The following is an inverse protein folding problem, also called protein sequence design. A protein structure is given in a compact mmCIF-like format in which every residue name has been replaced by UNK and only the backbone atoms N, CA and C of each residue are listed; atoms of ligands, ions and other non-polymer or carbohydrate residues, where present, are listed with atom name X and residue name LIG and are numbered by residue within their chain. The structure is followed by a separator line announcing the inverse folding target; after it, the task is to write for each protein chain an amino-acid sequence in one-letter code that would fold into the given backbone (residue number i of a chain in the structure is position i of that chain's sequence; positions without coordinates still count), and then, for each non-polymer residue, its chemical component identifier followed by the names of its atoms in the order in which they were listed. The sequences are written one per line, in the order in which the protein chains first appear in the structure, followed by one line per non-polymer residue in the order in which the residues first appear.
data_IF_284928690163
#
_entry.id   IF_284928690163
#
_cell.length_a   1.000
_cell.length_b   1.000
_cell.length_c   1.000
_cell.angle_alpha   90.00
_cell.angle_beta   90.00
_cell.angle_gamma   90.00
#
_symmetry.space_group_name_H-M   'P 1'
#
loop_
_entity.id
_entity.type
_entity.pdbx_description
1 polymer ?
#
# COMPACT_ATOMS: atom_id res chain seq x y z
N UNK A 1 -59.58 -2.46 8.67
CA UNK A 1 -60.83 -1.74 8.59
C UNK A 1 -61.22 -0.73 10.08
N UNK A 2 -60.60 -0.07 9.89
CA UNK A 2 -61.30 1.44 10.20
C UNK A 2 -62.69 1.58 10.74
N UNK A 3 -63.48 2.78 11.82
CA UNK A 3 -63.02 4.29 11.82
C UNK A 3 -62.94 4.46 13.33
N UNK A 4 -62.11 5.68 13.79
CA UNK A 4 -61.85 7.32 13.47
C UNK A 4 -63.18 7.99 14.46
N UNK A 5 -62.63 8.26 15.35
CA UNK A 5 -63.40 9.76 15.37
C UNK A 5 -62.40 11.31 16.22
N UNK A 6 -62.11 12.23 15.87
CA UNK A 6 -61.36 13.67 16.48
C UNK A 6 -61.78 13.85 17.40
N UNK A 7 -61.02 14.93 18.23
CA UNK A 7 -60.62 16.14 17.71
C UNK A 7 -60.14 16.96 19.24
N UNK A 8 -58.59 17.72 19.20
CA UNK A 8 -58.34 19.07 19.13
C UNK A 8 -58.71 19.91 20.79
N UNK A 9 -57.05 20.62 20.79
CA UNK A 9 -57.46 22.28 21.26
C UNK A 9 -56.69 21.95 22.69
N UNK A 10 -55.10 22.99 22.84
CA UNK A 10 -54.90 23.89 23.72
C UNK A 10 -53.94 23.43 25.04
N UNK A 11 -52.67 24.58 24.94
CA UNK A 11 -51.50 24.96 25.88
C UNK A 11 -51.59 24.91 27.15
N UNK A 12 -50.21 25.40 27.98
CA UNK A 12 -50.02 24.96 28.90
C UNK A 12 -50.07 25.93 30.27
N UNK A 13 -49.15 25.07 31.35
CA UNK A 13 -49.36 25.73 32.86
C UNK A 13 -47.81 25.08 32.65
N UNK A 14 -46.87 26.12 33.09
CA UNK A 14 -45.89 25.99 34.13
C UNK A 14 -46.06 25.59 35.78
N UNK A 15 -45.32 25.29 36.09
CA UNK A 15 -45.35 25.84 37.39
C UNK A 15 -43.65 25.70 38.11
N UNK A 16 -43.23 26.58 38.61
CA UNK A 16 -41.54 26.92 38.93
C UNK A 16 -41.71 25.97 40.57
N UNK A 17 -40.32 25.33 40.97
CA UNK A 17 -39.71 25.27 42.09
C UNK A 17 -38.45 26.03 42.63
N UNK A 18 -38.71 26.86 43.62
CA UNK A 18 -36.76 27.79 43.42
C UNK A 18 -37.03 27.71 45.02
N UNK A 19 -35.93 27.08 45.63
CA UNK A 19 -35.32 27.48 46.87
C UNK A 19 -33.61 27.70 46.76
N UNK A 20 -32.90 28.87 47.26
CA UNK A 20 -31.84 29.22 47.35
C UNK A 20 -30.83 28.29 48.52
N UNK A 21 -29.55 29.07 48.44
CA UNK A 21 -28.26 28.43 49.83
C UNK A 21 -27.43 27.66 49.06
N UNK A 22 -25.91 27.94 49.04
CA UNK A 22 -25.47 28.83 49.26
C UNK A 22 -24.09 28.74 49.87
N UNK A 23 -22.69 29.18 48.85
CA UNK A 23 -21.37 28.84 49.28
C UNK A 23 -20.46 29.77 48.05
N UNK A 24 -19.65 30.76 49.02
CA UNK A 24 -18.69 31.49 48.90
C UNK A 24 -17.53 30.91 48.36
N UNK A 25 -17.29 31.54 47.14
CA UNK A 25 -15.91 31.24 46.20
C UNK A 25 -14.98 33.06 47.18
N UNK A 26 -13.52 32.79 47.45
CA UNK A 26 -12.95 34.08 47.35
C UNK A 26 -11.47 33.84 46.16
N UNK A 27 -11.81 35.09 45.87
CA UNK A 27 -10.02 35.61 45.41
C UNK A 27 -9.12 35.28 44.57
N UNK A 28 -8.63 35.73 43.04
CA UNK A 28 -8.15 36.77 42.81
C UNK A 28 -7.97 36.48 41.23
N UNK A 29 -7.49 37.60 40.93
CA UNK A 29 -6.40 37.80 40.14
C UNK A 29 -7.41 39.29 38.79
N UNK A 30 -6.23 40.10 38.86
CA UNK A 30 -6.80 41.59 38.41
C UNK A 30 -6.06 41.52 37.13
N UNK A 31 -6.59 42.10 35.96
CA UNK A 31 -6.05 42.51 35.02
C UNK A 31 -5.88 44.21 34.86
N UNK A 32 -5.16 44.65 34.49
CA UNK A 32 -5.19 45.99 34.18
C UNK A 32 -5.40 46.53 32.16
N UNK A 33 -6.10 47.41 32.11
CA UNK A 33 -6.06 48.38 30.56
C UNK A 33 -4.81 48.39 30.31
N UNK A 34 -4.89 48.41 28.88
CA UNK A 34 -5.11 49.58 27.80
C UNK A 34 -4.32 50.69 28.10
N UNK A 35 -2.89 50.87 27.41
CA UNK A 35 -2.47 52.20 26.68
C UNK A 35 -1.81 52.85 26.42
N UNK A 36 -0.45 52.95 25.23
CA UNK A 36 -0.62 53.43 24.11
C UNK A 36 0.46 52.64 23.14
N UNK A 37 0.41 52.79 21.81
CA UNK A 37 1.59 53.04 20.63
C UNK A 37 2.48 54.02 20.73
N UNK A 38 3.73 53.83 21.01
CA UNK A 38 4.81 54.74 20.32
C UNK A 38 5.84 54.23 19.24
N UNK A 39 5.43 54.89 18.09
CA UNK A 39 6.33 54.63 16.57
C UNK A 39 7.63 55.44 17.57
N UNK A 40 8.85 54.57 17.15
CA UNK A 40 10.28 54.96 17.61
C UNK A 40 11.09 54.43 16.84
N UNK A 41 12.16 54.51 15.67
CA UNK A 41 13.12 53.87 15.10
C UNK A 41 14.09 53.47 15.77
N UNK A 42 15.07 52.87 14.80
CA UNK A 42 16.74 52.86 14.72
C UNK A 42 17.33 51.40 16.04
N UNK A 43 17.37 50.19 16.14
CA UNK A 43 18.58 50.17 16.15
C UNK A 43 19.30 48.63 15.38
N UNK A 44 20.00 48.07 14.50
CA UNK A 44 20.22 46.46 13.92
C UNK A 44 20.52 45.85 15.26
N UNK A 45 20.13 44.59 14.78
CA UNK A 45 20.62 43.41 15.29
C UNK A 45 20.65 42.51 14.34
N UNK A 46 21.54 42.34 13.97
CA UNK A 46 22.26 41.09 13.20
C UNK A 46 22.11 39.77 14.05
N UNK A 47 20.91 38.77 13.65
CA UNK A 47 20.96 37.53 14.26
C UNK A 47 20.98 36.43 12.83
N UNK A 48 21.94 36.02 12.52
CA UNK A 48 21.96 35.26 11.79
C UNK A 48 20.96 34.12 12.16
N UNK A 49 20.13 33.52 11.41
CA UNK A 49 19.26 32.29 11.45
C UNK A 49 20.33 31.02 10.58
N UNK A 50 19.91 30.05 10.74
CA UNK A 50 20.60 29.21 9.63
C UNK A 50 19.88 29.31 8.66
N UNK A 51 20.17 28.62 7.54
CA UNK A 51 19.22 28.38 6.49
C UNK A 51 18.09 27.73 6.16
N UNK A 52 16.94 27.83 5.89
CA UNK A 52 15.92 27.35 5.69
C UNK A 52 16.42 26.84 4.63
N UNK A 53 16.04 25.95 3.89
CA UNK A 53 16.62 25.23 2.54
C UNK A 53 14.77 24.59 2.09
N UNK A 54 14.57 25.45 1.68
CA UNK A 54 12.97 25.83 0.72
C UNK A 54 12.87 24.67 -0.27
N UNK A 55 12.18 24.13 0.23
CA UNK A 55 11.32 22.96 -0.65
C UNK A 55 10.71 23.34 -1.29
N UNK A 56 10.95 23.79 -2.58
CA UNK A 56 10.02 24.17 -3.97
C UNK A 56 9.21 22.62 -4.23
N UNK A 57 8.10 22.71 -3.92
CA UNK A 57 7.15 22.24 -4.53
C UNK A 57 6.59 23.39 -5.75
N UNK A 58 7.17 22.70 -6.45
CA UNK A 58 6.36 23.16 -8.33
C UNK A 58 5.05 22.73 -8.00
N UNK A 59 4.22 23.37 -8.16
CA UNK A 59 3.09 23.63 -8.66
C UNK A 59 3.14 23.99 -10.23
N UNK A 60 3.18 22.95 -11.20
CA UNK A 60 3.02 23.26 -12.67
C UNK A 60 2.09 23.95 -13.15
N UNK A 61 2.31 25.61 -13.12
CA UNK A 61 0.89 25.95 -14.40
C UNK A 61 1.21 25.37 -15.43
N UNK A 62 -0.05 25.10 -16.25
CA UNK A 62 -0.39 24.21 -17.30
C UNK A 62 0.30 25.15 -18.21
N UNK A 63 1.44 25.37 -19.08
CA UNK A 63 1.34 25.91 -20.20
C UNK A 63 0.23 25.05 -20.99
N UNK A 64 -0.35 25.89 -22.16
CA UNK A 64 -0.58 25.18 -23.69
C UNK A 64 0.30 24.34 -24.07
N UNK A 65 0.27 22.98 -23.39
CA UNK A 65 1.17 22.21 -24.99
C UNK A 65 0.52 21.82 -26.28
N UNK A 66 1.47 21.82 -27.52
CA UNK A 66 0.78 21.67 -28.30
C UNK A 66 0.39 20.40 -28.58
N UNK A 67 -0.92 20.49 -29.78
CA UNK A 67 -1.70 18.79 -29.71
C UNK A 67 -1.07 17.72 -29.69
N UNK A 68 0.12 17.90 -30.40
CA UNK A 68 1.11 16.75 -30.67
C UNK A 68 1.66 15.93 -29.23
N UNK A 69 1.85 17.09 -28.49
CA UNK A 69 3.46 16.63 -27.65
C UNK A 69 2.29 16.15 -26.91
N UNK A 70 0.86 16.91 -26.23
CA UNK A 70 -0.04 16.61 -24.97
C UNK A 70 -0.81 14.83 -25.07
N UNK A 71 -1.13 14.59 -26.68
CA UNK A 71 -1.40 13.14 -26.92
C UNK A 71 -0.06 12.37 -27.07
N UNK A 72 1.09 12.50 -27.11
CA UNK A 72 2.03 11.51 -26.61
C UNK A 72 2.74 11.69 -25.15
N UNK A 73 2.07 12.81 -24.44
CA UNK A 73 2.53 12.94 -23.09
C UNK A 73 1.29 11.86 -22.18
N UNK A 74 -0.08 12.02 -23.06
CA UNK A 74 -1.27 11.04 -22.69
C UNK A 74 -1.23 9.82 -22.91
N UNK A 75 -0.94 9.27 -24.23
CA UNK A 75 -0.55 8.00 -24.47
C UNK A 75 1.13 7.67 -23.45
N UNK A 76 1.61 8.23 -22.91
CA UNK A 76 2.50 7.21 -22.47
C UNK A 76 2.36 7.81 -20.11
N UNK A 77 0.71 7.42 -20.27
CA UNK A 77 0.29 7.57 -18.81
C UNK A 77 -1.11 6.57 -19.26
N UNK A 78 -1.24 5.93 -20.12
CA UNK A 78 -2.02 5.16 -20.43
C UNK A 78 -1.66 3.86 -20.29
N UNK A 79 -2.66 2.45 -19.25
CA UNK A 79 -2.36 1.21 -19.44
C UNK A 79 -2.10 0.78 -21.41
N UNK A 80 -1.33 0.39 -21.17
CA UNK A 80 -1.06 -0.61 -22.70
C UNK A 80 -2.49 -1.78 -22.76
N UNK A 81 -2.58 -1.98 -24.46
CA UNK A 81 -3.49 -2.76 -24.65
C UNK A 81 -3.31 -4.48 -23.92
N UNK A 82 -4.59 -5.19 -23.44
CA UNK A 82 -3.91 -6.04 -23.18
C UNK A 82 -3.02 -7.01 -24.12
N UNK A 83 -2.52 -7.50 -23.57
CA UNK A 83 -1.75 -8.83 -24.34
C UNK A 83 -1.57 -10.01 -23.76
N UNK A 84 -1.52 -11.31 -24.30
CA UNK A 84 -1.71 -12.55 -23.28
C UNK A 84 -0.30 -13.18 -23.86
N UNK A 85 0.06 -13.66 -22.43
CA UNK A 85 1.75 -14.71 -22.18
C UNK A 85 1.97 -15.43 -23.69
N UNK A 86 3.10 -15.07 -24.20
CA UNK A 86 4.16 -16.14 -25.19
C UNK A 86 4.57 -17.34 -24.87
N UNK A 87 4.58 -17.08 -23.27
CA UNK A 87 5.52 -18.25 -22.84
C UNK A 87 4.87 -18.98 -21.22
N UNK A 88 4.35 -19.27 -20.86
CA UNK A 88 4.13 -20.35 -19.26
C UNK A 88 4.94 -21.23 -19.38
N UNK A 89 4.52 -21.69 -17.67
CA UNK A 89 4.95 -22.72 -17.38
C UNK A 89 5.42 -22.95 -15.52
N UNK A 90 6.03 -24.31 -15.49
CA UNK A 90 5.49 -24.41 -13.81
C UNK A 90 7.24 -24.67 -13.28
N UNK A 91 7.92 -23.83 -12.41
CA UNK A 91 9.11 -24.33 -11.77
C UNK A 91 9.40 -24.76 -10.40
N UNK A 92 9.54 -26.20 -10.72
CA UNK A 92 10.30 -26.77 -9.03
C UNK A 92 11.09 -25.63 -8.27
N UNK A 93 10.98 -24.86 -7.37
CA UNK A 93 12.19 -24.52 -6.43
C UNK A 93 12.53 -25.19 -5.39
N UNK A 94 11.55 -25.92 -4.88
CA UNK A 94 11.72 -26.86 -3.61
C UNK A 94 11.04 -28.08 -3.44
N UNK A 95 11.28 -29.59 -2.64
CA UNK A 95 10.73 -30.17 -2.54
C UNK A 95 9.29 -30.22 -2.80
N UNK A 96 8.90 -29.15 -1.26
CA UNK A 96 7.43 -29.18 -1.56
C UNK A 96 6.74 -28.17 -2.55
N UNK A 97 7.46 -26.67 -3.78
CA UNK A 97 7.02 -25.91 -3.86
C UNK A 97 6.92 -25.95 -5.29
N UNK A 98 6.18 -25.40 -6.34
CA UNK A 98 6.61 -25.20 -7.78
C UNK A 98 6.01 -23.62 -7.86
N UNK A 99 6.05 -23.29 -9.05
CA UNK A 99 5.99 -21.90 -9.07
C UNK A 99 5.39 -21.35 -10.40
N UNK A 100 4.36 -20.80 -10.70
CA UNK A 100 3.57 -20.75 -12.11
C UNK A 100 4.66 -19.12 -12.41
N UNK A 101 4.64 -19.20 -13.34
CA UNK A 101 5.46 -17.86 -14.19
C UNK A 101 5.10 -17.95 -15.81
N UNK A 102 5.16 -16.88 -16.15
CA UNK A 102 4.70 -16.51 -17.94
C UNK A 102 5.54 -15.09 -18.10
N UNK A 103 5.93 -15.18 -19.45
CA UNK A 103 6.28 -14.11 -20.19
C UNK A 103 5.80 -13.69 -21.24
N UNK A 104 5.51 -12.18 -21.49
CA UNK A 104 4.59 -11.28 -22.32
C UNK A 104 5.70 -10.55 -22.78
N UNK A 105 4.86 -9.74 -23.90
CA UNK A 105 5.50 -8.57 -24.55
C UNK A 105 7.02 -8.95 -25.89
N UNK A 106 8.16 -8.71 -25.72
CA UNK A 106 9.23 -8.38 -26.71
C UNK A 106 9.90 -9.81 -26.29
N UNK A 107 10.32 -11.19 -26.71
CA UNK A 107 11.27 -12.56 -25.95
C UNK A 107 12.43 -11.63 -25.90
N UNK A 108 12.93 -10.63 -27.53
CA UNK A 108 14.62 -9.90 -27.48
C UNK A 108 14.19 -8.54 -26.16
N UNK A 109 13.42 -8.42 -25.44
CA UNK A 109 13.11 -6.71 -24.99
C UNK A 109 14.00 -6.78 -23.58
N UNK A 110 14.25 -5.90 -22.73
CA UNK A 110 14.62 -5.45 -21.77
C UNK A 110 13.63 -6.24 -21.00
N UNK A 111 14.73 -7.34 -19.76
CA UNK A 111 13.77 -7.77 -18.84
C UNK A 111 13.11 -7.38 -17.48
N UNK A 112 11.56 -7.39 -17.51
CA UNK A 112 11.69 -6.79 -16.35
C UNK A 112 10.54 -7.90 -15.44
N UNK A 113 11.20 -8.53 -14.08
CA UNK A 113 9.95 -8.84 -13.28
C UNK A 113 8.92 -8.38 -12.10
N UNK A 114 7.99 -8.67 -12.28
CA UNK A 114 6.55 -8.41 -11.68
C UNK A 114 6.67 -8.77 -10.13
N UNK A 115 6.86 -8.31 -9.03
CA UNK A 115 6.44 -8.95 -7.85
C UNK A 115 5.18 -8.45 -7.44
N UNK A 116 4.23 -9.66 -7.51
CA UNK A 116 2.91 -8.97 -6.88
C UNK A 116 2.71 -8.90 -5.31
N UNK A 117 1.59 -7.86 -5.27
CA UNK A 117 1.42 -7.83 -3.45
C UNK A 117 0.61 -9.08 -2.55
N UNK A 118 0.18 -8.43 -1.69
CA UNK A 118 -0.43 -9.22 -0.40
C UNK A 118 0.63 -9.00 0.79
N UNK A 119 1.33 -10.30 1.08
CA UNK A 119 1.78 -11.25 0.35
C UNK A 119 0.29 -12.31 0.23
N UNK A 120 0.36 -13.28 -1.20
CA UNK A 120 -1.01 -14.47 -1.37
C UNK A 120 -1.47 -13.78 -2.55
N UNK A 121 -1.74 -12.68 -3.27
CA UNK A 121 -2.64 -12.40 -3.78
C UNK A 121 -2.69 -12.93 -5.65
N UNK A 122 -0.95 -13.63 -5.84
CA UNK A 122 -0.81 -13.71 -7.22
C UNK A 122 -1.13 -12.59 -8.24
N UNK A 123 -1.04 -13.05 -9.44
CA UNK A 123 -0.79 -12.28 -10.54
C UNK A 123 -1.86 -12.48 -11.04
N UNK A 124 -2.24 -11.48 -12.01
CA UNK A 124 -3.57 -11.16 -12.77
C UNK A 124 -2.87 -10.51 -14.25
N UNK A 125 -4.34 -10.69 -15.05
CA UNK A 125 -3.74 -10.20 -16.93
C UNK A 125 -3.37 -8.62 -16.81
N UNK A 126 -4.14 -7.84 -16.37
CA UNK A 126 -3.76 -6.34 -15.67
C UNK A 126 -2.35 -5.81 -16.02
N UNK A 127 -1.71 -6.94 -14.71
CA UNK A 127 -0.26 -6.42 -14.14
C UNK A 127 0.81 -6.75 -15.64
N UNK A 128 -0.11 -7.27 -16.93
CA UNK A 128 1.23 -7.09 -18.30
C UNK A 128 0.92 -5.89 -18.72
N UNK A 129 0.03 -4.59 -18.31
CA UNK A 129 -0.23 -3.61 -19.35
C UNK A 129 0.64 -2.47 -18.86
N UNK A 130 1.29 -2.64 -17.48
CA UNK A 130 2.37 -1.16 -17.21
C UNK A 130 3.34 -1.49 -18.18
N UNK A 131 3.45 -2.30 -18.96
CA UNK A 131 5.03 -2.26 -19.53
C UNK A 131 4.73 -2.02 -20.94
N UNK A 132 5.47 -0.96 -21.98
CA UNK A 132 5.46 -1.24 -23.31
C UNK A 132 5.78 -2.78 -23.66
N UNK A 133 4.79 -3.40 -24.71
CA UNK A 133 5.42 -4.77 -25.45
C UNK A 133 6.24 -4.43 -26.03
N UNK A 134 6.84 -3.90 -26.38
CA UNK A 134 7.39 -3.65 -27.56
C UNK A 134 9.23 -4.00 -27.01
N UNK A 135 9.34 -2.97 -26.07
CA UNK A 135 10.56 -2.73 -25.61
C UNK A 135 10.77 -4.16 -24.35
N UNK A 136 9.83 -3.79 -23.82
CA UNK A 136 9.97 -5.09 -22.02
C UNK A 136 9.64 -6.53 -22.93
N UNK A 137 10.53 -7.29 -21.95
CA UNK A 137 10.60 -9.07 -21.76
C UNK A 137 9.85 -8.90 -20.55
N UNK A 138 8.49 -8.96 -20.56
CA UNK A 138 7.76 -9.16 -18.82
C UNK A 138 7.63 -10.34 -18.65
N UNK A 139 8.43 -10.74 -17.40
CA UNK A 139 8.28 -11.64 -16.85
C UNK A 139 7.51 -11.53 -15.22
N UNK A 140 6.57 -12.37 -15.40
CA UNK A 140 5.16 -12.10 -13.94
C UNK A 140 5.35 -13.79 -13.46
N UNK A 141 5.38 -13.73 -12.12
CA UNK A 141 4.91 -15.54 -11.58
C UNK A 141 4.72 -15.11 -10.13
N UNK A 142 3.58 -16.37 -9.86
CA UNK A 142 2.95 -16.32 -8.77
C UNK A 142 3.55 -16.96 -7.35
N UNK A 143 3.93 -15.98 -6.61
CA UNK A 143 4.89 -16.76 -5.60
C UNK A 143 4.05 -17.82 -4.91
N UNK A 144 5.08 -18.29 -3.79
CA UNK A 144 4.65 -19.85 -2.98
C UNK A 144 3.23 -19.44 -2.21
N UNK A 145 2.68 -20.64 -2.38
CA UNK A 145 1.23 -20.59 -2.19
C UNK A 145 -0.22 -19.67 -2.77
N UNK A 146 0.41 -18.86 -3.69
CA UNK A 146 -0.49 -18.22 -4.25
C UNK A 146 -0.77 -18.54 -5.93
N UNK A 147 -2.00 -17.87 -6.43
CA UNK A 147 -2.67 -18.21 -7.58
C UNK A 147 -2.33 -19.26 -8.21
N UNK A 148 -1.72 -19.54 -8.56
CA UNK A 148 -1.54 -20.77 -10.26
C UNK A 148 -0.30 -21.73 -9.08
N UNK A 149 0.80 -21.13 -8.46
CA UNK A 149 1.72 -21.79 -7.23
C UNK A 149 1.10 -22.67 -6.59
N UNK A 150 1.43 -23.96 -6.38
CA UNK A 150 1.51 -25.01 -5.62
C UNK A 150 2.59 -25.83 -4.49
N UNK A 151 1.74 -25.80 -3.28
CA UNK A 151 0.30 -26.17 -2.96
C UNK A 151 -0.02 -24.81 -2.38
N UNK A 152 -1.10 -25.11 -3.10
CA UNK A 152 -1.95 -23.61 -2.57
C UNK A 152 -2.23 -23.07 -0.92
N UNK A 153 -2.18 -22.27 -0.86
CA UNK A 153 -2.34 -21.63 0.45
C UNK A 153 -0.64 -21.93 1.41
N UNK A 154 0.15 -22.88 0.91
CA UNK A 154 1.42 -23.67 1.96
C UNK A 154 1.69 -22.52 2.61
N UNK A 155 2.19 -22.43 4.18
CA UNK A 155 2.84 -21.67 5.07
C UNK A 155 4.31 -22.16 5.15
N UNK A 156 4.21 -23.95 4.67
CA UNK A 156 5.94 -24.42 4.92
C UNK A 156 7.16 -24.51 4.39
N UNK A 157 7.71 -23.47 4.40
CA UNK A 157 9.30 -23.15 3.29
C UNK A 157 7.96 -21.62 2.71
N UNK A 158 7.56 -20.86 2.95
CA UNK A 158 7.10 -19.79 2.70
C UNK A 158 7.59 -18.24 3.49
N UNK A 159 8.76 -18.20 3.30
CA UNK A 159 9.59 -16.80 3.94
C UNK A 159 10.10 -15.70 3.27
N UNK A 160 10.12 -14.81 3.37
CA UNK A 160 10.76 -13.76 2.52
C UNK A 160 12.14 -14.03 1.71
N UNK A 161 12.91 -15.00 2.76
CA UNK A 161 14.15 -15.39 1.77
C UNK A 161 13.86 -16.46 0.71
N UNK A 162 12.66 -17.32 1.00
CA UNK A 162 12.32 -18.42 0.31
C UNK A 162 11.95 -17.61 -1.19
N UNK A 163 11.46 -16.18 -1.32
CA UNK A 163 10.96 -15.84 -1.87
C UNK A 163 12.12 -15.15 -2.63
N UNK A 164 12.77 -14.44 -2.06
CA UNK A 164 14.22 -13.83 -2.62
C UNK A 164 15.28 -14.56 -3.08
N UNK A 165 15.19 -16.12 -2.78
CA UNK A 165 16.32 -17.46 -3.69
C UNK A 165 14.98 -17.50 -4.76
N UNK A 166 14.16 -18.20 -4.94
CA UNK A 166 12.71 -18.08 -5.69
C UNK A 166 13.21 -17.43 -7.06
N UNK A 167 12.85 -15.85 -6.63
CA UNK A 167 13.58 -14.99 -7.99
C UNK A 167 14.68 -14.78 -8.53
N UNK A 168 15.15 -15.52 -7.70
CA UNK A 168 16.88 -16.04 -8.44
C UNK A 168 16.94 -17.31 -9.29
N UNK A 169 16.04 -17.90 -8.76
CA UNK A 169 15.94 -19.41 -9.24
C UNK A 169 15.09 -19.46 -10.63
N UNK A 170 13.61 -18.47 -10.84
CA UNK A 170 13.66 -18.47 -11.85
C UNK A 170 14.38 -17.05 -12.67
N UNK A 171 15.13 -16.03 -12.44
CA UNK A 171 16.09 -15.74 -12.95
C UNK A 171 17.12 -16.39 -14.09
N UNK A 172 17.82 -17.19 -13.63
CA UNK A 172 18.38 -18.45 -13.72
C UNK A 172 17.75 -19.31 -14.80
N UNK A 173 16.84 -19.85 -14.41
CA UNK A 173 15.77 -20.27 -15.19
C UNK A 173 15.52 -20.28 -16.46
N UNK A 174 15.21 -18.47 -16.81
CA UNK A 174 15.14 -17.88 -18.12
C UNK A 174 16.28 -17.35 -18.59
N UNK A 175 17.54 -17.81 -17.89
CA UNK A 175 18.47 -17.68 -18.91
C UNK A 175 18.80 -15.83 -18.98
N UNK A 176 17.77 -15.17 -17.42
CA UNK A 176 18.42 -13.22 -17.90
C UNK A 176 19.45 -12.96 -17.17
N UNK A 177 20.69 -12.36 -17.22
CA UNK A 177 21.71 -12.17 -16.79
C UNK A 177 21.19 -10.88 -14.82
N UNK A 178 20.02 -9.89 -15.96
CA UNK A 178 20.14 -8.67 -14.88
C UNK A 178 18.50 -8.40 -15.49
N UNK A 179 17.77 -7.63 -14.55
CA UNK A 179 16.64 -7.09 -14.83
C UNK A 179 15.56 -6.22 -14.22
N UNK A 180 14.89 -5.72 -14.55
CA UNK A 180 14.48 -4.25 -14.12
C UNK A 180 13.45 -5.00 -12.94
N UNK A 181 13.15 -4.29 -11.75
CA UNK A 181 12.23 -4.85 -10.82
C UNK A 181 11.02 -4.18 -10.54
N UNK A 182 9.53 -4.68 -10.74
CA UNK A 182 8.46 -3.81 -10.52
C UNK A 182 7.67 -4.23 -9.21
N UNK A 183 7.89 -3.77 -8.40
CA UNK A 183 6.55 -4.58 -7.43
C UNK A 183 6.08 -3.18 -6.40
N UNK A 184 4.81 -3.44 -6.43
CA UNK A 184 3.92 -2.51 -5.19
C UNK A 184 3.29 -3.62 -3.89
N UNK A 185 2.88 -2.45 -3.28
CA UNK A 185 2.27 -3.18 -2.10
C UNK A 185 3.53 -3.68 -1.15
N UNK A 186 3.07 -5.33 -0.81
CA UNK A 186 4.34 -6.45 -0.59
C UNK A 186 5.09 -6.64 -2.21
N UNK A 187 4.34 -6.34 -2.62
CA UNK A 187 5.37 -6.45 -3.67
C UNK A 187 6.81 -5.53 -3.83
N UNK A 188 6.79 -4.23 -3.35
CA UNK A 188 7.52 -3.22 -2.84
C UNK A 188 8.31 -3.78 -1.74
N UNK A 189 7.92 -4.26 -0.40
CA UNK A 189 8.78 -4.90 0.61
C UNK A 189 9.40 -6.27 0.02
N UNK A 190 9.37 -6.82 -1.10
CA UNK A 190 10.29 -8.22 -1.58
C UNK A 190 10.90 -7.89 -3.00
N UNK A 191 10.46 -6.88 -3.64
CA UNK A 191 11.81 -5.55 -4.56
C UNK A 191 12.48 -5.39 -3.55
N UNK A 192 12.52 -4.58 -2.66
CA UNK A 192 13.43 -3.66 -1.99
C UNK A 192 14.28 -5.34 -0.98
N UNK A 193 13.93 -5.88 -0.74
CA UNK A 193 14.54 -7.47 0.03
C UNK A 193 15.51 -7.94 -1.04
N UNK A 194 15.03 -8.36 -2.21
CA UNK A 194 15.72 -8.81 -3.52
C UNK A 194 16.35 -8.14 -3.81
N UNK A 195 16.61 -6.55 -4.03
CA UNK A 195 17.58 -5.44 -4.39
C UNK A 195 18.65 -5.37 -3.49
N UNK A 196 18.44 -5.48 -2.34
CA UNK A 196 19.38 -5.02 -1.14
C UNK A 196 19.92 -6.63 -1.33
N UNK A 197 19.66 -7.99 -1.26
CA UNK A 197 20.47 -8.84 -1.52
C UNK A 197 21.16 -9.13 -2.98
N UNK A 198 20.16 -9.07 -3.89
CA UNK A 198 21.50 -9.13 -5.25
C UNK A 198 21.13 -7.83 -6.06
N UNK A 199 21.88 -6.63 -5.85
CA UNK A 199 21.68 -5.14 -6.15
C UNK A 199 22.59 -5.48 -7.54
N UNK A 200 23.27 -6.45 -7.95
CA UNK A 200 24.25 -6.60 -8.99
C UNK A 200 23.25 -7.74 -10.62
N UNK A 201 22.07 -7.83 -10.04
CA UNK A 201 21.11 -8.53 -10.68
C UNK A 201 20.09 -7.36 -11.13
N UNK A 202 20.16 -5.94 -10.21
CA UNK A 202 18.57 -5.49 -10.61
C UNK A 202 19.04 -3.85 -11.47
N UNK A 203 18.50 -3.87 -12.54
CA UNK A 203 19.32 -2.63 -13.75
C UNK A 203 18.12 -1.06 -13.23
N UNK A 204 17.05 -1.32 -12.58
CA UNK A 204 15.68 -0.34 -12.33
C UNK A 204 15.20 -0.70 -11.25
N UNK A 205 14.22 0.12 -10.73
CA UNK A 205 13.28 -0.21 -9.86
C UNK A 205 12.33 0.78 -10.06
N UNK A 206 10.54 -0.05 -10.00
CA UNK A 206 9.60 0.77 -9.60
C UNK A 206 8.74 0.45 -9.07
N UNK A 207 8.52 1.62 -7.90
CA UNK A 207 7.94 0.52 -6.07
C UNK A 207 6.74 1.35 -6.42
N UNK A 208 5.44 0.98 -5.42
CA UNK A 208 4.02 1.73 -5.12
C UNK A 208 3.63 0.94 -4.12
N UNK A 209 3.01 1.93 -3.90
CA UNK A 209 2.41 2.01 -2.32
C UNK A 209 3.40 1.60 -1.02
N UNK A 210 4.49 2.02 -0.50
CA UNK A 210 5.71 1.71 0.38
C UNK A 210 5.23 0.85 1.22
N UNK A 211 6.01 -0.62 1.51
CA UNK A 211 5.64 -1.04 2.54
C UNK A 211 6.86 -1.79 2.90
N UNK A 212 7.17 -1.45 4.14
CA UNK A 212 8.50 -1.58 4.97
C UNK A 212 8.24 -3.07 6.10
N UNK A 213 7.16 -2.85 6.08
CA UNK A 213 6.67 -3.88 7.22
C UNK A 213 6.82 -3.90 8.97
N UNK A 214 7.43 -2.50 9.41
CA UNK A 214 7.13 -2.26 10.35
C UNK A 214 5.99 -2.20 11.36
N UNK A 215 6.51 -2.57 12.46
CA UNK A 215 5.08 -2.83 13.24
C UNK A 215 4.34 -1.34 13.45
N UNK A 216 4.53 -0.19 13.05
CA UNK A 216 3.82 0.50 13.37
C UNK A 216 2.68 0.79 11.52
N UNK A 217 3.21 0.11 10.86
CA UNK A 217 2.68 0.01 9.84
C UNK A 217 1.54 -2.03 9.93
N UNK A 218 1.46 -2.45 10.75
CA UNK A 218 0.95 -3.59 11.24
C UNK A 218 -0.20 -2.85 11.71
N UNK A 219 0.32 -2.12 13.17
CA UNK A 219 -0.64 -1.95 13.88
C UNK A 219 -1.84 -0.64 13.20
N UNK A 220 -1.52 0.15 12.52
CA UNK A 220 -1.75 0.89 11.48
C UNK A 220 -3.26 0.46 10.64
N UNK A 221 -2.65 -0.54 10.33
CA UNK A 221 -3.74 -1.10 9.44
C UNK A 221 -4.73 -2.64 10.40
N UNK A 222 -4.04 -3.31 10.93
CA UNK A 222 -4.58 -4.62 11.56
C UNK A 222 -4.91 -3.91 13.25
N UNK A 223 -4.74 -3.06 13.64
CA UNK A 223 -4.84 -2.81 14.91
C UNK A 223 -5.56 -1.55 15.36
N UNK A 224 -5.99 -0.95 14.36
CA UNK A 224 -7.67 0.35 14.30
C UNK A 224 -6.76 1.58 13.90
N UNK A 225 -5.81 1.69 13.41
CA UNK A 225 -5.61 2.90 12.96
C UNK A 225 -6.30 3.55 12.06
N UNK A 226 -6.12 2.53 10.59
CA UNK A 226 -7.48 2.96 9.59
C UNK A 226 -8.84 2.67 10.35
N UNK A 227 -9.19 1.99 11.12
CA UNK A 227 -10.90 2.00 11.29
C UNK A 227 -10.71 3.34 11.58
N UNK A 228 -10.13 4.46 12.12
CA UNK A 228 -10.01 6.22 12.15
C UNK A 228 -11.14 6.94 10.58
N UNK A 229 -11.09 5.97 9.83
CA UNK A 229 -11.19 6.58 8.53
C UNK A 229 -12.30 5.40 8.19
N UNK A 230 -12.05 4.22 8.05
CA UNK A 230 -13.26 2.87 7.90
C UNK A 230 -13.97 2.46 9.17
N UNK A 231 -14.46 2.87 9.54
CA UNK A 231 -15.16 2.59 11.04
C UNK A 231 -15.98 1.88 10.60
N UNK A 232 -16.77 1.95 9.68
CA UNK A 232 -18.14 0.69 9.09
C UNK A 232 -17.66 -0.70 8.69
N UNK A 233 -16.69 -0.69 7.69
CA UNK A 233 -15.87 -1.91 7.48
C UNK A 233 -15.08 -2.39 8.15
N UNK A 234 -14.27 -1.70 8.77
CA UNK A 234 -13.87 -1.82 10.46
C UNK A 234 -14.70 -2.95 11.82
N UNK A 235 -15.90 -2.78 11.71
CA UNK A 235 -16.74 -3.54 12.25
C UNK A 235 -16.58 -4.83 11.99
N UNK A 236 -17.38 -4.97 10.89
CA UNK A 236 -16.83 -6.34 10.47
C UNK A 236 -15.49 -7.41 10.41
N UNK A 237 -14.32 -6.68 10.51
CA UNK A 237 -13.36 -7.26 10.69
C UNK A 237 -13.26 -7.68 12.53
N UNK A 238 -13.38 -6.62 13.25
CA UNK A 238 -13.40 -6.55 14.87
C UNK A 238 -14.04 -7.61 15.19
N UNK A 239 -15.40 -7.45 15.08
CA UNK A 239 -16.26 -8.22 15.36
C UNK A 239 -16.43 -9.60 15.34
N UNK A 240 -15.76 -10.62 14.23
CA UNK A 240 -15.21 -11.27 14.02
C UNK A 240 -14.59 -12.02 15.39
N UNK A 241 -13.77 -11.46 15.99
CA UNK A 241 -12.67 -11.79 16.86
C UNK A 241 -13.47 -11.41 18.50
N UNK A 242 -13.80 -12.61 19.27
CA UNK A 242 -14.20 -12.09 20.42
C UNK A 242 -13.70 -11.13 21.24
N UNK A 243 -14.38 -10.22 21.96
CA UNK A 243 -13.82 -9.00 22.90
C UNK A 243 -12.38 -9.57 24.13
N UNK A 244 -12.55 -10.30 24.17
CA UNK A 244 -11.28 -10.88 25.49
C UNK A 244 -9.86 -11.24 24.70
N UNK A 245 -10.41 -11.44 23.12
CA UNK A 245 -9.02 -12.11 22.43
C UNK A 245 -8.83 -10.99 21.39
N UNK A 246 -9.44 -9.66 21.81
CA UNK A 246 -9.02 -8.17 20.59
C UNK A 246 -7.43 -7.55 21.25
N UNK A 247 -6.68 -7.88 22.30
CA UNK A 247 -5.45 -7.43 22.59
C UNK A 247 -4.33 -7.72 21.31
N UNK A 248 -4.71 -8.17 20.05
CA UNK A 248 -4.07 -7.80 18.94
C UNK A 248 -4.88 -9.29 17.88
N UNK A 249 -5.37 -8.05 17.29
CA UNK A 249 -6.03 -8.74 15.96
C UNK A 249 -5.33 -9.77 15.04
N UNK A 250 -4.20 -9.58 15.08
CA UNK A 250 -3.11 -9.88 13.96
C UNK A 250 -3.13 -11.21 14.34
N UNK A 251 -2.39 -11.59 15.75
CA UNK A 251 -2.24 -13.13 16.36
C UNK A 251 -3.90 -13.49 16.47
N UNK A 252 -4.86 -13.14 17.08
CA UNK A 252 -6.11 -13.49 16.61
C UNK A 252 -6.51 -13.98 15.34
N UNK A 253 -6.59 -13.66 14.78
CA UNK A 253 -6.98 -14.02 12.95
C UNK A 253 -5.70 -15.02 12.81
N UNK A 254 -4.59 -15.17 13.31
CA UNK A 254 -3.43 -16.15 12.69
C UNK A 254 -4.19 -17.26 13.45
N UNK A 255 -4.39 -17.76 14.36
CA UNK A 255 -5.23 -18.97 15.46
C UNK A 255 -6.36 -19.24 14.19
N UNK A 256 -7.47 -18.60 13.96
CA UNK A 256 -8.22 -18.79 13.18
C UNK A 256 -8.24 -19.63 11.85
N UNK A 257 -7.31 -18.41 10.71
CA UNK A 257 -6.61 -18.86 10.13
C UNK A 257 -5.79 -20.13 9.78
N UNK A 258 -5.28 -20.86 11.16
CA UNK A 258 -4.54 -22.13 11.11
C UNK A 258 -5.39 -23.06 11.89
N UNK A 259 -6.93 -22.51 11.88
CA UNK A 259 -7.15 -24.16 12.57
C UNK A 259 -7.63 -25.28 12.12
N UNK A 260 -7.87 -26.42 12.98
CA UNK A 260 -7.84 -27.68 12.17
C UNK A 260 -9.67 -27.30 11.73
N UNK A 261 -10.44 -26.98 11.83
CA UNK A 261 -12.00 -26.46 11.54
C UNK A 261 -11.85 -25.69 10.14
N UNK A 262 -12.01 -25.69 9.08
CA UNK A 262 -12.33 -25.46 7.67
C UNK A 262 -13.70 -23.86 7.59
N UNK A 263 -14.39 -24.34 8.25
CA UNK A 263 -15.48 -23.07 8.12
C UNK A 263 -14.55 -21.97 9.00
N UNK A 264 -14.13 -21.87 10.37
CA UNK A 264 -13.67 -21.15 10.87
C UNK A 264 -12.11 -20.61 10.05
N UNK A 265 -11.42 -21.28 9.36
CA UNK A 265 -10.09 -20.90 8.85
C UNK A 265 -10.89 -19.94 7.71
N UNK A 266 -12.54 -20.23 6.49
CA UNK A 266 -13.07 -19.59 5.53
C UNK A 266 -13.57 -18.03 5.92
N UNK A 267 -13.84 -18.72 7.13
CA UNK A 267 -14.75 -17.04 7.96
C UNK A 267 -13.57 -16.33 8.37
N UNK A 268 -12.19 -16.36 8.79
CA UNK A 268 -11.87 -15.40 8.79
C UNK A 268 -11.12 -15.18 7.71
N UNK A 269 -10.02 -16.05 6.94
CA UNK A 269 -9.82 -15.18 5.25
C UNK A 269 -10.90 -14.13 4.80
N UNK A 270 -12.50 -15.08 4.64
CA UNK A 270 -13.16 -13.76 3.94
C UNK A 270 -13.44 -12.66 4.50
N UNK A 271 -13.52 -12.61 6.13
CA UNK A 271 -13.54 -11.18 6.64
C UNK A 271 -11.94 -10.13 6.46
N UNK A 272 -10.69 -10.73 6.88
CA UNK A 272 -9.76 -10.29 6.71
C UNK A 272 -9.64 -9.66 5.20
N UNK A 273 -9.56 -10.45 4.12
CA UNK A 273 -9.74 -10.28 2.76
C UNK A 273 -10.38 -9.04 2.31
N UNK A 274 -11.80 -9.17 2.89
CA UNK A 274 -12.91 -8.18 2.63
C UNK A 274 -12.20 -6.57 3.18
N UNK A 275 -11.68 -6.36 4.55
CA UNK A 275 -10.99 -5.18 4.83
C UNK A 275 -10.17 -4.66 4.10
N UNK A 276 -9.32 -5.19 3.72
CA UNK A 276 -8.36 -4.82 2.65
C UNK A 276 -9.04 -4.47 1.39
N UNK A 277 -10.15 -5.10 0.70
CA UNK A 277 -10.59 -5.29 -0.36
C UNK A 277 -11.51 -3.60 -0.23
N UNK A 278 -12.12 -3.36 1.09
CA UNK A 278 -12.57 -2.60 1.09
C UNK A 278 -11.80 -0.86 1.14
N UNK A 279 -10.62 -1.21 1.43
CA UNK A 279 -9.86 -0.09 1.63
C UNK A 279 -8.66 0.25 0.67
N UNK A 280 -8.80 -0.28 -0.38
CA UNK A 280 -7.61 -0.53 -1.36
C UNK A 280 -7.62 0.79 -2.31
N UNK A 281 -8.98 0.88 -2.61
CA UNK A 281 -9.05 2.32 -3.36
C UNK A 281 -9.61 3.44 -2.49
N UNK A 282 -9.49 4.63 -2.93
CA UNK A 282 -9.87 6.12 -2.48
C UNK A 282 -11.67 5.99 -2.40
N UNK A 283 -11.92 5.62 -3.59
CA UNK A 283 -13.71 5.53 -3.75
C UNK A 283 -13.44 3.71 -3.89
N UNK A 284 -14.67 3.45 -3.28
CA UNK A 284 -15.26 1.96 -2.67
C UNK A 284 -15.18 1.12 -4.35
N UNK A 285 -14.82 0.16 -4.36
CA UNK A 285 -14.97 -0.34 -6.11
C UNK A 285 -15.63 -1.85 -5.59
N UNK A 286 -16.66 -2.04 -6.01
CA UNK A 286 -17.41 -3.44 -5.64
C UNK A 286 -17.06 -4.27 -6.57
N UNK A 287 -16.02 -4.45 -8.09
CA UNK A 287 -15.40 -5.56 -8.41
C UNK A 287 -14.35 -5.61 -7.31
N UNK A 288 -13.81 -5.06 -6.42
CA UNK A 288 -12.10 -5.24 -6.14
C UNK A 288 -13.16 -5.62 -4.83
N UNK A 289 -14.15 -5.65 -3.95
CA UNK A 289 -14.54 -5.68 -2.79
C UNK A 289 -15.58 -7.67 -2.74
N UNK A 290 -15.91 -7.71 -4.15
CA UNK A 290 -16.28 -8.99 -4.45
C UNK A 290 -14.96 -10.31 -4.35
N UNK A 291 -14.16 -9.75 -4.42
CA UNK A 291 -12.71 -10.82 -4.80
C UNK A 291 -13.07 -11.48 -3.13
N UNK A 292 -13.39 -11.23 -2.15
CA UNK A 292 -13.81 -11.17 -0.86
C UNK A 292 -14.56 -12.80 -0.70
N UNK A 293 -15.52 -12.78 -1.57
CA UNK A 293 -16.70 -13.83 -1.53
C UNK A 293 -15.89 -15.07 -2.39
N UNK A 294 -14.45 -15.28 -3.24
CA UNK A 294 -13.92 -16.19 -3.82
C UNK A 294 -13.21 -16.78 -2.43
N UNK A 295 -13.36 -18.26 -2.13
CA UNK A 295 -12.70 -18.59 -0.49
C UNK A 295 -11.36 -19.22 -1.16
N UNK A 296 -11.50 -19.32 -2.32
CA UNK A 296 -9.66 -20.16 -2.98
C UNK A 296 -9.26 -18.74 -2.60
N UNK A 297 -9.02 -17.59 -3.10
CA UNK A 297 -8.53 -16.29 -3.12
C UNK A 297 -8.29 -15.82 -2.06
N UNK A 298 -9.23 -15.83 -1.43
CA UNK A 298 -9.23 -15.36 0.24
C UNK A 298 -8.44 -16.12 1.08
N UNK A 299 -8.48 -17.51 1.34
CA UNK A 299 -7.75 -18.51 2.13
C UNK A 299 -6.28 -18.45 1.67
N UNK A 300 -5.95 -18.27 0.31
CA UNK A 300 -4.30 -18.03 0.23
C UNK A 300 -4.10 -16.70 0.60
N UNK A 301 -4.74 -15.29 0.37
CA UNK A 301 -4.56 -14.22 0.93
C UNK A 301 -4.44 -14.27 2.05
N UNK A 302 -5.42 -14.36 2.99
CA UNK A 302 -5.49 -14.17 4.25
C UNK A 302 -4.10 -15.09 5.04
N UNK A 303 -4.40 -16.05 4.84
CA UNK A 303 -3.02 -16.99 5.46
C UNK A 303 -2.08 -16.96 4.86
N UNK A 304 -1.41 -16.75 4.17
CA UNK A 304 -0.09 -16.38 3.85
C UNK A 304 0.11 -14.75 4.42
N UNK A 305 -0.80 -13.54 3.92
CA UNK A 305 -0.27 -12.64 4.47
C UNK A 305 -0.81 -11.95 6.02
N UNK A 306 -1.48 -13.18 6.97
CA UNK A 306 -0.85 -13.06 8.48
C UNK A 306 -0.02 -13.96 8.92
N UNK A 307 0.54 -15.02 8.11
CA UNK A 307 1.62 -15.82 8.22
C UNK A 307 3.03 -14.71 8.21
N UNK A 308 2.73 -13.95 7.59
CA UNK A 308 4.23 -12.72 7.24
C UNK A 308 4.19 -11.51 8.58
N UNK A 309 2.90 -11.11 8.32
CA UNK A 309 2.99 -10.34 9.76
C UNK A 309 3.16 -10.89 11.01
N UNK A 310 2.75 -11.90 11.59
CA UNK A 310 3.11 -13.06 12.90
C UNK A 310 4.68 -12.66 12.65
N UNK A 311 5.04 -13.24 11.64
CA UNK A 311 6.66 -13.47 11.70
C UNK A 311 7.19 -12.13 11.39
N UNK A 312 6.85 -10.99 11.49
CA UNK A 312 7.67 -9.07 10.99
C UNK A 312 8.34 -9.44 9.70
N UNK A 313 7.90 -10.34 8.98
CA UNK A 313 8.57 -10.52 7.18
C UNK A 313 9.68 -11.15 7.28
N UNK A 314 10.09 -11.59 8.49
CA UNK A 314 11.18 -12.58 8.72
C UNK A 314 12.25 -11.79 8.82
N UNK A 315 12.34 -10.40 9.14
CA UNK A 315 13.77 -9.59 8.99
C UNK A 315 14.08 -9.85 10.30
N UNK A 316 15.31 -9.52 10.39
CA UNK A 316 16.28 -8.71 11.57
C UNK A 316 15.74 -8.08 12.73
N UNK A 317 15.32 -6.86 11.94
CA UNK A 317 14.71 -5.94 12.50
C UNK A 317 13.66 -5.23 12.28
N UNK A 318 12.75 -4.13 12.83
CA UNK A 318 11.73 -3.57 12.62
C UNK A 318 11.99 -2.73 11.43
N UNK A 319 13.53 -2.21 11.32
CA UNK A 319 13.80 -1.15 10.39
C UNK A 319 14.52 -1.98 9.05
N UNK A 320 14.90 -3.01 9.17
CA UNK A 320 15.97 -3.87 8.27
C UNK A 320 15.84 -3.34 6.72
N UNK A 321 15.01 -2.84 6.15
CA UNK A 321 14.96 -2.61 4.77
C UNK A 321 15.04 -0.84 4.76
N UNK A 322 14.58 -0.26 5.46
CA UNK A 322 15.63 1.31 5.40
C UNK A 322 17.02 1.25 6.17
N UNK A 323 17.31 0.51 6.89
CA UNK A 323 18.70 0.04 7.27
C UNK A 323 19.89 -0.69 6.44
N UNK A 324 19.13 -0.52 5.29
CA UNK A 324 19.78 -1.42 4.16
C UNK A 324 20.06 -1.13 2.88
N UNK A 325 18.78 0.19 2.71
CA UNK A 325 18.96 1.35 1.87
C UNK A 325 20.29 1.38 1.01
N UNK A 326 21.38 1.29 1.53
CA UNK A 326 22.83 2.23 1.04
C UNK A 326 23.50 1.28 0.37
N UNK A 327 22.41 -0.21 0.47
CA UNK A 327 23.17 -1.22 -0.60
C UNK A 327 22.52 -1.15 -2.15
N UNK A 328 21.56 -0.04 -2.56
CA UNK A 328 20.96 -0.24 -3.32
C UNK A 328 20.73 1.23 -3.96
N UNK A 329 21.57 2.26 -3.02
CA UNK A 329 21.04 3.80 -4.18
C UNK A 329 21.35 4.02 -4.92
N UNK A 330 22.46 3.41 -5.53
CA UNK A 330 23.03 3.70 -7.34
C UNK A 330 21.84 2.85 -8.18
N UNK A 331 20.51 2.17 -7.75
CA UNK A 331 20.04 1.84 -8.57
C UNK A 331 19.03 2.99 -9.02
N UNK A 332 18.81 3.61 -10.27
CA UNK A 332 17.63 4.48 -10.56
C UNK A 332 16.37 3.89 -10.11
N UNK A 333 15.57 4.62 -9.38
CA UNK A 333 14.40 4.12 -8.67
C UNK A 333 13.48 5.55 -9.12
N UNK A 334 12.35 4.85 -9.19
CA UNK A 334 11.05 5.89 -9.14
C UNK A 334 9.80 5.40 -7.98
N UNK A 335 9.58 5.91 -7.17
CA UNK A 335 8.46 5.19 -6.21
C UNK A 335 6.97 6.24 -6.43
N UNK A 336 5.74 5.34 -6.47
CA UNK A 336 4.53 6.11 -7.01
C UNK A 336 3.99 6.05 -5.68
N UNK A 337 3.60 6.63 -4.64
CA UNK A 337 2.32 6.65 -3.51
C UNK A 337 0.91 7.48 -3.67
N UNK A 338 0.24 6.69 -3.33
CA UNK A 338 -1.60 7.14 -3.33
C UNK A 338 -1.24 8.14 -1.87
N UNK A 339 -1.45 9.45 -1.99
CA UNK A 339 -1.90 10.68 -0.54
C UNK A 339 -2.83 9.91 0.08
N UNK A 340 -3.51 9.20 -0.13
CA UNK A 340 -4.51 8.37 0.99
C UNK A 340 -4.55 7.46 0.88
N UNK A 341 -3.46 6.82 0.49
CA UNK A 341 -3.56 5.20 0.65
C UNK A 341 -3.57 5.04 2.12
N UNK A 342 -4.54 3.81 2.66
CA UNK A 342 -4.66 4.01 4.10
C UNK A 342 -3.98 2.58 4.52
N UNK A 343 -3.94 1.66 3.53
CA UNK A 343 -3.40 0.26 3.45
C UNK A 343 -1.73 0.28 3.87
N UNK A 344 -0.86 1.16 3.08
CA UNK A 344 0.42 1.35 3.25
C UNK A 344 0.56 2.67 3.09
N UNK A 345 0.37 3.59 4.32
CA UNK A 345 0.30 5.34 4.69
C UNK A 345 1.85 5.83 4.26
N UNK A 346 1.58 7.11 3.84
CA UNK A 346 2.24 7.90 2.69
C UNK A 346 3.40 7.86 3.69
N UNK A 347 3.52 7.82 5.32
CA UNK A 347 4.73 7.59 6.03
C UNK A 347 5.80 6.49 5.78
N UNK A 348 5.41 5.59 4.86
CA UNK A 348 6.38 4.83 4.76
C UNK A 348 6.84 4.94 3.40
N UNK A 349 6.54 5.63 1.69
CA UNK A 349 6.98 6.47 1.00
C UNK A 349 7.81 7.50 1.00
N UNK A 350 7.67 8.24 2.48
CA UNK A 350 8.32 9.43 2.62
C UNK A 350 9.95 9.06 3.54
N UNK A 351 9.52 8.29 4.82
CA UNK A 351 10.62 7.45 5.33
C UNK A 351 11.99 7.17 4.45
N UNK A 352 11.02 6.13 3.36
CA UNK A 352 12.74 5.33 2.37
C UNK A 352 12.54 6.18 1.53
N UNK A 353 11.63 7.29 1.20
CA UNK A 353 12.47 8.69 0.08
C UNK A 353 13.61 9.36 0.73
N UNK A 354 13.83 9.85 2.41
CA UNK A 354 14.44 10.57 2.84
C UNK A 354 15.37 9.53 2.79
N UNK A 355 15.52 8.37 3.50
CA UNK A 355 16.74 7.38 3.22
C UNK A 355 17.10 7.07 2.11
N UNK A 356 16.67 7.43 0.59
CA UNK A 356 16.87 7.03 -0.55
C UNK A 356 17.18 8.36 -1.39
N UNK A 357 17.40 9.24 -0.95
CA UNK A 357 17.68 10.86 -1.62
C UNK A 357 17.64 10.76 -3.22
N UNK A 358 18.11 9.80 -3.63
CA UNK A 358 18.42 9.44 -5.04
C UNK A 358 17.16 8.59 -5.72
N UNK A 359 16.31 8.63 -5.03
CA UNK A 359 15.05 7.85 -5.48
C UNK A 359 14.24 9.19 -6.31
N UNK A 360 13.11 9.04 -7.15
CA UNK A 360 12.25 9.87 -7.72
C UNK A 360 10.92 9.60 -6.86
N UNK A 361 10.53 10.34 -5.88
CA UNK A 361 9.50 10.24 -5.50
C UNK A 361 8.02 10.57 -6.06
N UNK A 362 6.94 10.12 -6.52
CA UNK A 362 5.82 11.00 -7.40
C UNK A 362 4.67 10.48 -6.37
N UNK A 363 4.20 11.69 -5.68
CA UNK A 363 2.77 11.97 -5.04
C UNK A 363 1.25 11.72 -5.78
N UNK A 364 0.78 10.82 -5.38
CA UNK A 364 -0.47 11.23 -6.51
C UNK A 364 -1.67 11.29 -5.29
N UNK A 365 -1.95 12.94 -5.65
CA UNK A 365 -2.82 13.63 -4.62
C UNK A 365 -4.01 12.99 -4.62
N UNK A 366 -4.82 12.38 -5.23
CA UNK A 366 -5.93 11.99 -5.15
C UNK A 366 -5.77 10.07 -5.39
N UNK A 367 -5.64 9.73 -5.13
CA UNK A 367 -5.56 8.32 -4.93
C UNK A 367 -5.35 7.41 -3.83
N UNK A 368 -5.98 6.26 -3.60
CA UNK A 368 -5.31 5.14 -2.83
C UNK A 368 -4.59 4.47 -2.85
N UNK A 369 -4.60 3.11 -2.04
CA UNK A 369 -3.78 2.25 -2.32
C UNK A 369 -3.50 1.66 -3.90
N UNK A 370 -4.44 1.21 -4.67
CA UNK A 370 -4.77 0.46 -5.83
C UNK A 370 -3.64 0.91 -6.79
N UNK A 371 -3.10 -0.23 -7.38
CA UNK A 371 -2.02 0.36 -8.84
C UNK A 371 -2.84 0.19 -9.90
N UNK A 372 -4.58 0.43 -9.69
CA UNK A 372 -5.29 0.58 -10.86
C UNK A 372 -6.29 1.94 -10.79
N UNK A 373 -5.84 2.58 -9.28
CA UNK A 373 -6.07 4.03 -8.98
C UNK A 373 -5.53 4.57 -10.61
N UNK A 374 -6.56 5.66 -11.28
CA UNK A 374 -6.18 6.19 -12.43
C UNK A 374 -4.56 6.77 -12.32
N UNK A 375 -4.70 8.19 -11.37
CA UNK A 375 -3.45 8.60 -11.62
C UNK A 375 -1.78 7.87 -11.34
N UNK A 376 -2.59 6.60 -10.20
CA UNK A 376 -1.08 5.98 -9.66
C UNK A 376 -0.93 4.85 -11.46
N UNK A 377 -1.71 4.17 -11.62
CA UNK A 377 -1.39 3.80 -13.56
C UNK A 377 -0.82 4.51 -14.23
N UNK A 378 -1.63 5.40 -14.17
CA UNK A 378 -0.27 6.18 -15.12
C UNK A 378 0.97 7.29 -14.74
N UNK A 379 1.47 7.00 -13.47
CA UNK A 379 2.72 7.30 -13.09
C UNK A 379 3.27 6.01 -13.16
N UNK A 380 2.70 5.10 -12.99
CA UNK A 380 3.54 3.90 -13.24
C UNK A 380 3.84 3.45 -14.55
N UNK A 381 2.79 3.42 -15.44
CA UNK A 381 3.14 3.33 -17.43
C UNK A 381 4.42 4.41 -17.61
N UNK A 382 4.30 5.40 -16.93
CA UNK A 382 5.07 6.50 -17.22
C UNK A 382 6.34 6.51 -16.54
N UNK A 383 6.75 5.98 -15.36
CA UNK A 383 8.16 5.18 -14.55
C UNK A 383 8.71 4.42 -15.76
N UNK A 384 8.04 3.63 -16.15
CA UNK A 384 8.45 2.38 -16.51
C UNK A 384 9.16 3.04 -18.29
N UNK A 385 7.78 3.95 -19.27
CA UNK A 385 8.64 4.83 -20.01
C UNK A 385 9.98 5.60 -20.06
N UNK A 386 10.09 6.25 -18.55
CA UNK A 386 11.48 6.82 -18.27
C UNK A 386 12.51 5.92 -18.30
N UNK A 387 12.29 4.84 -17.46
CA UNK A 387 13.07 4.02 -17.21
C UNK A 387 14.20 3.48 -19.22
N UNK A 388 13.65 3.00 -19.64
CA UNK A 388 13.63 2.87 -21.27
C UNK A 388 15.01 3.62 -21.34
N UNK A 389 15.25 4.75 -21.26
CA UNK A 389 16.76 5.83 -21.26
C UNK A 389 17.56 5.74 -20.54
N UNK A 390 17.92 4.69 -19.78
CA UNK A 390 18.60 4.28 -18.49
C UNK A 390 19.02 3.08 -18.87
N UNK A 391 18.25 2.26 -19.38
CA UNK A 391 18.73 0.48 -19.19
C UNK A 391 19.03 -0.19 -20.70
N UNK A 392 18.57 0.86 -21.53
CA UNK A 392 18.52 0.51 -23.02
C UNK A 392 19.71 0.92 -23.71
#
# INVERSE_FOLDING_TARGET
MLNNNKALISSPVSHNYCLKLGLIIPNSYSLPSCVPLFLRTHNNLNLSLPAQRKIHVIFSKSEVMESGAAETVEKRRSLYPPIEPYKTGILKVSDIHTLYWEQSGNPNGHPVVFLHGGPGGGTAPNNRRFFDPEFYRIVLFDQRGAGKSTPHACLEENTTWDLVNDIEKLRQHLQIPEWQVFGGSWGSTLALAYSQSHPEKVTGLVLRGIFLLRKKEIDWFYEGGAASIFPDAWEEFRDLIPENERGSLVDAYHRRLNSDDLETQYAAARAWTKWEMMTAHLIPNDENIQKAEDDKFSLAFARIENHYFVNKGFFPSDSYLLDNVDKIRHIKTTIVQGRYDVCCPMMSAWDLHKAWPESDLKIVGDAGHSANEPGIAAELVFANEDMKAFVG
#
